data_IF_361276263623
#
_entry.id   IF_361276263623
#
_cell.length_a   1.000
_cell.length_b   1.000
_cell.length_c   1.000
_cell.angle_alpha   90.00
_cell.angle_beta   90.00
_cell.angle_gamma   90.00
#
_symmetry.space_group_name_H-M   'P 1'
#
loop_
_entity.id
_entity.type
_entity.pdbx_description
1 polymer ?
#
# COMPACT_ATOMS: atom_id res chain seq x y z
N UNK A 1 2.99 -5.73 -22.67
CA UNK A 1 3.69 -6.33 -21.42
C UNK A 1 2.56 -7.01 -21.29
N UNK A 2 2.44 -7.99 -20.84
CA UNK A 2 1.53 -9.33 -20.39
C UNK A 2 1.27 -8.65 -18.89
N UNK A 3 0.31 -9.09 -18.50
CA UNK A 3 -0.20 -8.43 -17.11
C UNK A 3 0.93 -9.71 -16.25
N UNK A 4 0.67 -11.11 -16.63
CA UNK A 4 1.14 -11.42 -15.76
C UNK A 4 3.16 -11.24 -15.05
N UNK A 5 3.74 -10.98 -16.51
CA UNK A 5 5.11 -10.77 -16.27
C UNK A 5 5.39 -9.33 -15.06
N UNK A 6 4.13 -8.54 -15.33
CA UNK A 6 4.41 -7.30 -14.40
C UNK A 6 3.85 -7.94 -13.01
N UNK A 7 3.10 -8.44 -12.88
CA UNK A 7 3.14 -9.17 -11.96
C UNK A 7 4.30 -9.33 -10.79
N UNK A 8 4.65 -10.80 -11.71
CA UNK A 8 6.33 -11.39 -11.72
C UNK A 8 7.08 -10.70 -10.92
N UNK A 9 7.34 -9.68 -12.05
CA UNK A 9 8.25 -8.58 -11.52
C UNK A 9 8.12 -7.79 -10.19
N UNK A 10 6.56 -7.34 -10.08
CA UNK A 10 6.33 -6.61 -8.65
C UNK A 10 6.65 -7.90 -7.49
N UNK A 11 6.11 -9.14 -7.41
CA UNK A 11 6.50 -10.06 -6.24
C UNK A 11 8.39 -10.23 -6.18
N UNK A 12 9.22 -10.07 -7.39
CA UNK A 12 10.40 -10.37 -7.21
C UNK A 12 11.15 -9.08 -6.54
N UNK A 13 10.72 -8.14 -7.10
CA UNK A 13 10.82 -6.26 -6.30
C UNK A 13 10.57 -6.05 -4.90
N UNK A 14 9.33 -7.43 -4.19
CA UNK A 14 9.14 -7.60 -3.09
C UNK A 14 10.29 -8.65 -1.98
N UNK A 15 10.62 -9.46 -2.68
CA UNK A 15 11.40 -10.41 -1.88
C UNK A 15 13.12 -9.85 -2.17
N UNK A 16 12.96 -8.96 -3.43
CA UNK A 16 14.67 -8.09 -3.77
C UNK A 16 14.81 -6.77 -2.42
N UNK A 17 13.52 -6.30 -1.82
CA UNK A 17 13.36 -5.33 -0.91
C UNK A 17 13.62 -5.53 0.21
N UNK A 18 13.36 -6.71 0.35
CA UNK A 18 12.91 -7.87 1.77
C UNK A 18 14.51 -8.06 2.62
N UNK A 19 15.08 -8.74 1.21
CA UNK A 19 16.37 -9.56 1.44
C UNK A 19 17.63 -8.06 1.68
N UNK A 20 17.47 -6.63 0.72
CA UNK A 20 17.73 -5.46 1.09
C UNK A 20 17.66 -5.05 2.88
N UNK A 21 16.82 -4.86 2.99
CA UNK A 21 16.33 -4.63 4.52
C UNK A 21 16.80 -5.82 5.53
N UNK A 22 16.81 -6.76 5.70
CA UNK A 22 17.12 -7.51 6.65
C UNK A 22 18.54 -7.82 6.65
N UNK A 23 19.27 -7.29 5.16
CA UNK A 23 20.82 -7.01 5.41
C UNK A 23 21.53 -6.06 5.91
N UNK A 24 20.81 -5.01 5.94
CA UNK A 24 21.19 -3.59 5.63
C UNK A 24 20.07 -2.35 5.79
N UNK A 25 18.69 -2.73 6.74
CA UNK A 25 17.98 -1.68 7.14
C UNK A 25 18.17 -0.79 7.67
N UNK A 26 19.58 -0.39 7.93
CA UNK A 26 20.36 1.52 8.55
C UNK A 26 20.21 1.95 7.47
N UNK A 27 19.61 1.70 5.98
CA UNK A 27 20.28 2.39 4.95
C UNK A 27 18.76 3.17 4.57
N UNK A 28 17.63 3.07 5.46
CA UNK A 28 16.79 3.52 4.76
C UNK A 28 16.08 4.89 6.46
N UNK A 29 15.65 5.69 5.99
CA UNK A 29 16.10 6.89 7.08
C UNK A 29 14.31 6.94 7.73
N UNK A 30 13.29 7.05 6.58
CA UNK A 30 12.12 6.86 6.65
C UNK A 30 11.42 6.49 5.71
N UNK A 31 9.46 6.44 5.92
CA UNK A 31 9.35 5.46 4.66
C UNK A 31 9.24 5.33 3.18
N UNK A 32 9.41 6.87 3.25
CA UNK A 32 9.57 7.07 1.95
C UNK A 32 10.64 6.52 1.08
N UNK A 33 11.75 6.28 2.18
CA UNK A 33 12.88 5.49 1.34
C UNK A 33 12.78 4.36 0.74
N UNK A 34 12.04 3.55 1.51
CA UNK A 34 11.60 2.03 1.92
C UNK A 34 10.56 2.08 -0.04
N UNK A 35 10.09 3.42 0.15
CA UNK A 35 8.58 2.99 -0.63
C UNK A 35 9.34 3.72 -2.27
N UNK A 36 10.44 4.61 -2.02
CA UNK A 36 11.18 4.81 -3.20
C UNK A 36 11.80 3.86 -3.54
N UNK A 37 13.30 3.33 -2.91
CA UNK A 37 13.36 1.93 -3.25
C UNK A 37 12.46 0.92 -4.10
N UNK A 38 11.60 0.88 -3.59
CA UNK A 38 10.66 -0.69 -3.91
C UNK A 38 10.08 -0.13 -5.52
N UNK A 39 9.78 1.28 -5.92
CA UNK A 39 9.45 1.79 -6.89
C UNK A 39 10.47 1.66 -7.96
N UNK A 40 12.20 2.25 -7.60
CA UNK A 40 12.72 2.32 -8.39
C UNK A 40 13.31 0.51 -8.90
N UNK A 41 13.02 -0.40 -7.68
CA UNK A 41 13.19 -1.79 -8.49
C UNK A 41 12.34 -2.29 -9.32
N UNK A 42 10.79 -2.06 -9.27
CA UNK A 42 9.67 -2.23 -10.16
C UNK A 42 10.09 -1.49 -11.21
N UNK A 43 10.78 -0.37 -11.66
CA UNK A 43 10.48 0.21 -13.01
C UNK A 43 11.98 -0.18 -14.18
N UNK A 44 13.33 -0.47 -12.96
CA UNK A 44 13.96 -0.82 -13.17
C UNK A 44 13.93 -2.56 -13.97
N UNK A 45 13.24 -3.50 -13.74
CA UNK A 45 12.73 -4.78 -14.26
C UNK A 45 11.72 -4.27 -14.67
N UNK A 46 10.74 -3.59 -14.73
CA UNK A 46 10.16 -2.94 -16.16
C UNK A 46 10.27 -2.23 -17.29
N UNK A 47 11.80 -1.82 -16.92
CA UNK A 47 12.23 -0.55 -18.12
C UNK A 47 11.33 0.28 -18.54
N UNK A 48 10.74 0.65 -17.11
CA UNK A 48 9.80 2.24 -17.24
C UNK A 48 8.26 1.69 -18.36
N UNK A 49 7.68 0.84 -18.10
CA UNK A 49 6.93 -0.05 -18.96
C UNK A 49 5.67 1.08 -19.11
N UNK A 50 5.14 1.50 -20.15
CA UNK A 50 4.13 2.29 -20.76
C UNK A 50 3.18 1.11 -21.26
N UNK A 51 1.45 1.94 -20.97
CA UNK A 51 0.75 1.37 -21.94
C UNK A 51 0.20 3.00 -23.01
N UNK A 52 -0.44 2.85 -24.02
CA UNK A 52 -1.25 4.32 -25.00
C UNK A 52 -2.45 3.91 -24.13
N UNK A 53 -3.61 4.92 -23.95
CA UNK A 53 -4.80 4.89 -23.66
C UNK A 53 -5.65 5.11 -25.02
N UNK A 54 -7.02 4.70 -24.69
CA UNK A 54 -8.06 5.25 -25.95
C UNK A 54 -7.95 6.28 -26.45
N UNK A 55 -7.07 6.99 -26.28
CA UNK A 55 -6.37 8.37 -26.82
C UNK A 55 -4.82 7.92 -27.40
N UNK A 56 -4.73 7.12 -27.45
CA UNK A 56 -2.99 6.98 -27.86
C UNK A 56 -2.04 7.83 -26.68
N UNK A 57 -2.56 8.53 -25.63
CA UNK A 57 -1.30 8.59 -24.50
C UNK A 57 -0.87 8.03 -23.96
N UNK A 58 0.51 7.86 -24.06
CA UNK A 58 0.97 7.33 -23.08
C UNK A 58 1.16 7.31 -21.24
N UNK A 59 0.77 6.50 -21.05
CA UNK A 59 0.88 6.14 -19.32
C UNK A 59 2.05 5.17 -18.80
N UNK A 60 2.87 5.79 -18.13
CA UNK A 60 3.42 4.80 -16.68
C UNK A 60 2.42 3.59 -16.25
N UNK A 61 3.00 2.46 -15.85
CA UNK A 61 1.96 1.91 -15.31
C UNK A 61 2.11 1.38 -13.99
N UNK A 62 3.57 2.13 -13.50
CA UNK A 62 3.46 1.81 -12.41
C UNK A 62 3.60 3.62 -11.77
N UNK A 63 2.61 3.30 -10.72
CA UNK A 63 2.32 5.27 -9.78
C UNK A 63 2.70 4.85 -8.43
N UNK A 64 2.96 6.34 -7.76
CA UNK A 64 3.11 6.55 -6.51
C UNK A 64 2.14 7.61 -6.03
N UNK A 65 1.54 7.77 -4.71
CA UNK A 65 0.38 8.30 -4.08
C UNK A 65 -1.09 8.49 -4.66
N UNK A 66 -1.12 6.68 -5.50
CA UNK A 66 -2.79 6.72 -6.25
C UNK A 66 -3.77 6.84 -4.92
N UNK A 67 -5.05 8.06 -5.85
CA UNK A 67 -6.02 7.83 -4.88
C UNK A 67 -6.98 6.74 -5.30
N UNK A 68 -7.42 6.80 -4.03
CA UNK A 68 -8.28 5.55 -3.37
C UNK A 68 -9.52 5.80 -4.04
N UNK A 69 -10.41 4.52 -4.41
CA UNK A 69 -11.68 5.30 -5.18
C UNK A 69 -12.69 5.38 -4.12
N UNK A 70 -12.55 5.82 -2.93
CA UNK A 70 -13.56 5.90 -1.83
C UNK A 70 -13.04 7.06 -1.18
N UNK A 71 -14.29 7.69 -0.28
CA UNK A 71 -13.86 8.61 0.68
C UNK A 71 -13.56 7.87 1.81
N UNK A 72 -12.99 8.20 2.70
CA UNK A 72 -12.40 7.72 4.10
C UNK A 72 -11.97 8.42 5.31
N UNK A 73 -12.74 8.27 6.50
CA UNK A 73 -12.14 8.81 7.97
C UNK A 73 -10.60 7.45 8.33
N UNK A 74 -9.83 8.47 8.69
CA UNK A 74 -8.34 7.70 9.22
C UNK A 74 -8.26 8.60 10.76
N UNK A 75 -8.99 8.87 10.92
CA UNK A 75 -8.94 9.67 12.17
C UNK A 75 -8.60 8.89 13.45
N UNK A 76 -7.61 8.92 14.26
CA UNK A 76 -7.21 7.62 15.59
C UNK A 76 -6.62 6.83 15.09
N UNK A 77 -6.80 5.55 15.41
CA UNK A 77 -6.85 4.06 14.71
C UNK A 77 -7.75 3.68 14.63
N UNK A 78 -8.82 4.34 13.91
CA UNK A 78 -10.07 3.73 13.25
C UNK A 78 -10.01 3.81 11.68
N UNK A 79 -10.68 2.75 10.49
CA UNK A 79 -11.03 3.35 9.85
C UNK A 79 -11.98 2.71 9.08
N UNK A 80 -12.86 3.92 8.43
CA UNK A 80 -13.92 3.69 7.95
C UNK A 80 -14.43 4.37 6.15
N UNK A 81 -14.84 3.45 5.49
CA UNK A 81 -15.55 4.44 4.45
C UNK A 81 -16.56 5.16 4.52
N UNK A 82 -16.39 6.42 3.64
CA UNK A 82 -17.76 7.12 3.66
C UNK A 82 -18.25 7.38 2.54
N UNK A 83 -19.82 7.19 2.48
CA UNK A 83 -20.49 7.51 1.00
C UNK A 83 -20.53 9.14 1.18
N UNK A 84 -21.16 9.57 0.00
CA UNK A 84 -21.18 11.02 -0.70
C UNK A 84 -21.86 11.90 0.17
N UNK A 85 -23.09 11.50 0.78
CA UNK A 85 -23.86 12.11 2.03
C UNK A 85 -23.34 12.09 3.39
N UNK A 86 -21.68 11.58 4.27
CA UNK A 86 -21.18 11.62 4.48
C UNK A 86 -20.83 12.91 5.05
N UNK A 87 -20.70 13.37 6.05
CA UNK A 87 -19.96 14.71 6.32
C UNK A 87 -18.55 14.76 7.90
N UNK A 88 -17.40 15.44 8.00
CA UNK A 88 -16.97 16.36 9.48
C UNK A 88 -17.12 16.26 10.17
N UNK A 89 -17.35 16.39 11.49
CA UNK A 89 -17.70 17.19 12.23
C UNK A 89 -17.78 18.61 11.71
N UNK A 90 -16.77 18.93 11.32
CA UNK A 90 -16.86 20.64 10.86
C UNK A 90 -17.59 20.52 9.27
N UNK A 91 -18.90 19.90 9.07
CA UNK A 91 -19.60 19.55 7.66
C UNK A 91 -18.94 19.58 6.58
N UNK A 92 -17.51 19.66 6.32
CA UNK A 92 -17.29 19.20 5.00
C UNK A 92 -17.15 17.61 4.43
N UNK A 93 -17.02 17.66 3.43
CA UNK A 93 -16.57 16.12 2.94
C UNK A 93 -15.53 15.39 3.16
N UNK A 94 -15.58 14.25 3.35
CA UNK A 94 -14.81 13.64 3.40
C UNK A 94 -13.59 13.30 2.62
N UNK A 95 -12.12 13.20 2.89
CA UNK A 95 -10.69 13.43 2.29
C UNK A 95 -10.66 11.83 1.41
N UNK A 96 -10.07 11.98 0.45
CA UNK A 96 -9.41 10.27 -0.29
C UNK A 96 -8.60 10.33 0.43
N UNK A 97 -8.24 8.69 0.59
CA UNK A 97 -6.42 8.58 1.15
C UNK A 97 -5.89 8.18 -0.31
N UNK A 98 -4.65 7.83 -0.45
CA UNK A 98 -3.97 7.64 -1.53
C UNK A 98 -3.22 5.67 -1.06
N UNK A 99 -2.59 4.97 -1.78
CA UNK A 99 -1.97 4.36 -2.37
C UNK A 99 0.05 4.90 -2.33
N UNK A 100 0.55 4.33 -1.22
CA UNK A 100 2.04 4.78 -1.83
C UNK A 100 2.58 3.95 -3.20
N UNK A 101 2.29 2.56 -3.41
CA UNK A 101 2.16 2.23 -4.97
C UNK A 101 1.04 1.29 -5.20
N UNK A 102 0.78 1.81 -6.47
CA UNK A 102 -0.11 1.06 -7.54
C UNK A 102 0.20 0.55 -8.79
N UNK A 103 0.12 -0.18 -9.40
CA UNK A 103 0.67 -1.10 -11.06
C UNK A 103 -0.79 -0.84 -11.09
N UNK A 104 -1.34 -0.27 -12.52
CA UNK A 104 -2.35 -0.01 -12.85
C UNK A 104 -2.12 -1.77 -14.07
N UNK A 105 -3.61 -1.95 -14.15
CA UNK A 105 -3.56 -3.01 -15.72
C UNK A 105 -3.63 -2.20 -16.76
N UNK A 106 -2.70 -3.48 -17.53
CA UNK A 106 -2.70 -2.02 -18.90
C UNK A 106 -3.61 -2.49 -19.99
N UNK A 107 -4.63 -3.70 -19.74
CA UNK A 107 -6.04 -3.33 -20.46
C UNK A 107 -6.96 -2.67 -20.20
N UNK A 108 -7.20 -1.97 -18.59
CA UNK A 108 -7.69 -1.45 -18.22
C UNK A 108 -7.36 0.24 -18.63
N UNK A 109 -5.79 0.09 -18.90
CA UNK A 109 -5.55 1.49 -19.11
C UNK A 109 -6.10 1.87 -20.80
N UNK A 110 -6.08 1.01 -21.75
CA UNK A 110 -6.19 0.57 -23.06
C UNK A 110 -7.42 1.14 -23.12
N UNK A 111 -8.14 1.13 -22.54
CA UNK A 111 -10.09 0.99 -22.70
C UNK A 111 -10.47 2.41 -22.16
N UNK A 112 -9.82 3.11 -21.21
CA UNK A 112 -10.03 4.26 -20.39
C UNK A 112 -9.18 5.78 -21.22
N UNK A 113 -9.67 6.75 -20.94
CA UNK A 113 -8.99 7.96 -21.21
C UNK A 113 -8.14 8.24 -20.02
N UNK A 114 -6.73 9.20 -20.12
CA UNK A 114 -6.35 9.91 -19.17
C UNK A 114 -6.66 10.62 -17.91
N UNK A 115 -8.10 11.07 -17.95
CA UNK A 115 -8.51 12.00 -16.82
C UNK A 115 -9.46 10.33 -16.20
N UNK A 116 -9.71 9.35 -16.58
CA UNK A 116 -10.33 8.39 -15.61
C UNK A 116 -9.36 7.42 -15.26
N UNK A 117 -8.03 7.38 -15.81
CA UNK A 117 -6.83 6.58 -15.57
C UNK A 117 -6.24 6.87 -14.37
N UNK A 118 -5.94 8.64 -13.98
CA UNK A 118 -5.87 9.14 -12.79
C UNK A 118 -6.26 8.93 -11.86
N UNK A 119 -7.48 8.16 -12.06
CA UNK A 119 -8.52 8.16 -10.56
C UNK A 119 -8.64 9.63 -9.72
N UNK A 120 -8.23 10.30 -10.36
CA UNK A 120 -8.77 12.15 -9.20
C UNK A 120 -10.05 12.42 -9.25
N UNK A 121 -10.71 12.40 -10.08
CA UNK A 121 -12.09 12.26 -10.26
C UNK A 121 -12.97 11.71 -9.48
N UNK A 122 -13.73 11.30 -8.67
CA UNK A 122 -14.49 10.76 -8.00
C UNK A 122 -15.27 10.31 -8.23
N UNK A 123 -15.91 11.18 -8.63
CA UNK A 123 -17.27 11.24 -9.00
C UNK A 123 -17.50 10.14 -10.51
N UNK A 124 -16.43 10.72 -11.72
CA UNK A 124 -15.87 10.19 -12.34
C UNK A 124 -15.26 8.58 -12.69
N UNK A 125 -14.56 8.41 -11.15
CA UNK A 125 -14.16 6.78 -10.88
C UNK A 125 -15.29 5.89 -10.54
N UNK A 126 -16.11 6.58 -9.46
CA UNK A 126 -17.52 5.42 -9.51
C UNK A 126 -18.46 5.22 -10.20
N UNK A 127 -18.63 6.45 -11.78
CA UNK A 127 -19.65 6.00 -12.48
C UNK A 127 -18.79 5.13 -13.52
N UNK A 128 -17.30 4.97 -14.16
CA UNK A 128 -16.94 4.59 -14.85
C UNK A 128 -16.38 3.56 -14.96
N UNK A 129 -15.98 3.14 -14.05
CA UNK A 129 -14.99 1.97 -13.32
C UNK A 129 -15.43 0.81 -13.80
N UNK A 130 -16.70 0.42 -13.49
CA UNK A 130 -17.76 -0.34 -13.40
C UNK A 130 -17.92 -0.75 -14.85
N UNK A 131 -17.49 -0.07 -15.91
CA UNK A 131 -17.44 -0.31 -17.45
C UNK A 131 -16.46 -0.90 -18.15
N UNK A 132 -15.54 -0.31 -17.16
CA UNK A 132 -14.36 -0.97 -17.82
C UNK A 132 -13.83 -2.46 -17.41
N UNK A 133 -12.71 -2.76 -18.28
CA UNK A 133 -11.44 -3.65 -17.81
C UNK A 133 -11.10 -4.14 -16.12
N UNK A 134 -11.66 -4.79 -15.49
CA UNK A 134 -11.05 -5.64 -14.20
C UNK A 134 -10.24 -6.43 -14.12
N UNK A 135 -9.57 -6.51 -13.10
CA UNK A 135 -9.47 -5.29 -12.28
C UNK A 135 -8.80 -3.73 -13.05
N UNK A 136 -9.14 -3.00 -12.40
CA UNK A 136 -8.28 -2.08 -12.93
C UNK A 136 -6.77 -1.85 -12.48
N UNK A 137 -6.69 -2.00 -11.21
CA UNK A 137 -5.20 -2.23 -10.60
C UNK A 137 -4.83 -3.47 -10.31
N UNK A 138 -3.61 -3.88 -10.70
CA UNK A 138 -2.95 -5.44 -10.69
C UNK A 138 -3.07 -5.48 -9.03
N UNK A 139 -2.00 -4.51 -8.72
CA UNK A 139 -1.43 -4.11 -7.11
C UNK A 139 -1.83 -2.80 -6.55
N UNK A 140 -2.60 -2.95 -5.17
CA UNK A 140 -2.48 -1.85 -4.63
C UNK A 140 -1.72 -2.30 -3.16
N UNK A 141 -0.46 -1.03 -2.67
CA UNK A 141 0.71 -1.47 -2.10
C UNK A 141 0.52 -0.38 -0.89
N UNK A 142 0.66 -0.28 0.44
CA UNK A 142 0.99 0.37 1.20
C UNK A 142 2.26 -0.08 2.19
N UNK A 143 2.74 0.91 2.64
CA UNK A 143 3.98 0.54 3.71
C UNK A 143 3.91 1.12 4.80
N UNK A 144 4.94 0.37 5.83
CA UNK A 144 4.58 0.52 7.17
C UNK A 144 6.24 0.23 7.29
N UNK A 145 6.78 1.63 7.91
CA UNK A 145 7.92 1.46 8.37
C UNK A 145 8.16 2.54 9.85
N UNK A 146 8.39 1.44 11.30
CA UNK A 146 9.33 1.96 12.40
C UNK A 146 10.62 1.90 12.02
N UNK A 147 11.10 3.20 12.06
CA UNK A 147 12.35 3.48 12.24
C UNK A 147 12.62 3.59 13.63
N UNK A 148 11.69 3.82 14.64
CA UNK A 148 12.21 3.81 15.83
C UNK A 148 11.66 2.79 16.57
N UNK A 149 12.63 1.36 16.73
CA UNK A 149 11.87 0.13 17.57
C UNK A 149 11.35 0.43 18.52
N UNK A 150 9.63 -0.76 18.17
CA UNK A 150 8.69 -0.45 19.72
C UNK A 150 9.53 -0.81 21.28
N UNK A 151 9.72 0.07 21.88
CA UNK A 151 10.27 -0.48 23.12
C UNK A 151 9.71 -0.69 24.27
N UNK A 152 9.91 -1.80 25.13
CA UNK A 152 8.95 -2.16 26.03
C UNK A 152 8.40 -0.93 27.09
N UNK A 153 7.37 -0.65 27.02
CA UNK A 153 6.97 0.27 27.97
C UNK A 153 7.27 -0.02 29.47
N UNK A 154 7.67 1.14 30.35
CA UNK A 154 7.77 0.88 31.83
C UNK A 154 6.44 0.78 32.77
N UNK A 155 5.96 -0.35 33.70
CA UNK A 155 4.70 -0.68 33.87
C UNK A 155 3.57 -1.53 33.59
N UNK A 156 2.83 -1.64 33.98
CA UNK A 156 1.83 -2.47 33.83
C UNK A 156 1.27 -3.29 32.43
N UNK A 157 1.70 -1.83 31.25
CA UNK A 157 1.59 -2.28 30.03
C UNK A 157 2.70 -2.09 29.57
N UNK A 158 3.48 -3.34 28.84
CA UNK A 158 4.54 -3.30 28.66
C UNK A 158 4.64 -3.31 26.73
N UNK A 159 3.78 -3.42 26.46
CA UNK A 159 3.18 -3.87 25.18
C UNK A 159 2.46 -2.55 24.28
N UNK A 160 1.59 -1.39 25.30
CA UNK A 160 1.63 -0.58 24.28
C UNK A 160 2.11 0.25 23.13
N UNK A 161 3.15 0.40 23.37
CA UNK A 161 4.15 0.76 21.93
C UNK A 161 3.85 0.08 20.56
N UNK A 162 4.57 -1.70 20.90
CA UNK A 162 4.17 -2.92 20.11
C UNK A 162 2.68 -2.69 18.99
N UNK A 163 1.55 -2.57 20.24
CA UNK A 163 -0.34 -1.99 20.23
C UNK A 163 -0.44 -1.34 19.57
N UNK A 164 0.34 -0.21 19.96
CA UNK A 164 0.02 1.29 18.93
C UNK A 164 0.23 0.75 17.69
N UNK A 165 1.95 0.71 16.85
CA UNK A 165 2.11 0.11 16.24
C UNK A 165 1.43 -0.97 15.39
N UNK A 166 1.17 -2.25 15.68
CA UNK A 166 -0.11 -2.79 14.86
C UNK A 166 -1.37 -2.57 14.23
N UNK A 167 -2.13 -1.51 15.75
CA UNK A 167 -3.02 -0.58 15.06
C UNK A 167 -3.03 0.05 13.97
N UNK A 168 -1.68 0.96 13.34
CA UNK A 168 -1.50 1.70 12.85
C UNK A 168 -1.85 0.83 11.29
N UNK A 169 -0.72 -0.72 11.40
CA UNK A 169 -0.57 -1.56 10.09
C UNK A 169 -2.13 -2.54 9.85
N UNK A 170 -3.03 -2.36 10.80
CA UNK A 170 -4.36 -2.98 10.58
C UNK A 170 -4.95 -2.06 10.01
N UNK A 171 -5.11 -0.44 10.71
CA UNK A 171 -5.80 0.74 9.67
C UNK A 171 -5.42 0.81 8.10
N UNK A 172 -4.16 0.48 8.09
CA UNK A 172 -4.12 0.60 6.61
C UNK A 172 -4.16 -0.38 5.86
N UNK A 173 -3.82 -1.78 6.52
CA UNK A 173 -4.57 -2.74 5.81
C UNK A 173 -6.48 -3.02 5.41
N UNK A 174 -6.39 -2.50 6.98
CA UNK A 174 -7.97 -2.51 6.18
C UNK A 174 -8.08 -1.23 5.11
N UNK A 175 -7.42 -0.24 4.85
CA UNK A 175 -7.84 0.55 3.80
C UNK A 175 -7.67 -0.44 2.64
N UNK A 176 -6.27 -1.01 2.47
CA UNK A 176 -6.45 -1.71 1.30
C UNK A 176 -7.40 -2.78 1.02
N UNK A 177 -8.18 -3.28 2.28
CA UNK A 177 -8.99 -4.65 2.32
C UNK A 177 -10.53 -3.99 1.44
N UNK A 178 -10.95 -2.95 1.99
CA UNK A 178 -11.95 -2.11 1.62
C UNK A 178 -11.55 -1.42 0.05
N UNK A 179 -10.33 -1.61 -0.43
CA UNK A 179 -10.08 -0.69 -1.98
C UNK A 179 -10.07 -2.11 -2.71
N UNK A 180 -10.22 -3.71 -2.34
CA UNK A 180 -10.37 -4.72 -3.52
C UNK A 180 -11.31 -4.35 -3.89
N UNK A 181 -12.56 -4.31 -4.03
CA UNK A 181 -13.61 -3.82 -4.72
C UNK A 181 -14.25 -2.48 -4.22
N UNK A 182 -14.86 -2.18 -5.75
CA UNK A 182 -16.05 -0.99 -5.20
C UNK A 182 -17.27 -1.20 -4.73
N UNK A 183 -17.61 -0.03 -4.29
CA UNK A 183 -19.10 -0.50 -3.11
C UNK A 183 -20.20 -1.21 -3.82
N UNK A 184 -20.04 -1.83 -4.98
CA UNK A 184 -21.27 -2.15 -5.87
C UNK A 184 -20.90 -3.84 -5.59
N UNK A 185 -19.36 -4.19 -5.37
CA UNK A 185 -18.83 -5.43 -5.54
C UNK A 185 -17.87 -5.46 -6.72
N UNK A 186 -17.95 -4.96 -7.62
CA UNK A 186 -17.08 -4.76 -8.56
C UNK A 186 -15.68 -4.90 -8.19
N UNK A 187 -15.02 -5.65 -8.86
CA UNK A 187 -13.29 -5.43 -8.84
C UNK A 187 -12.81 -4.38 -8.68
N UNK A 188 -11.49 -4.01 -8.19
CA UNK A 188 -11.25 -2.55 -8.01
C UNK A 188 -9.65 -3.03 -8.05
N UNK A 189 -8.90 -3.67 -7.20
CA UNK A 189 -7.79 -4.52 -7.27
C UNK A 189 -7.61 -6.22 -7.35
N UNK A 190 -6.63 -6.59 -8.28
CA UNK A 190 -6.20 -7.99 -8.08
C UNK A 190 -5.48 -8.69 -6.81
N UNK A 191 -4.91 -7.53 -6.15
CA UNK A 191 -3.95 -8.05 -5.22
C UNK A 191 -3.73 -6.62 -4.19
N UNK A 192 -3.47 -7.25 -3.15
CA UNK A 192 -3.55 -5.79 -2.43
C UNK A 192 -2.35 -6.56 -1.24
N UNK A 193 -1.22 -5.37 -0.83
CA UNK A 193 -0.41 -6.02 0.29
C UNK A 193 0.60 -5.09 1.26
N UNK A 194 -0.01 -5.11 2.73
CA UNK A 194 0.50 -4.25 3.17
C UNK A 194 2.23 -4.79 3.55
N UNK A 195 3.39 -3.95 3.30
CA UNK A 195 4.54 -4.43 3.54
C UNK A 195 5.36 -3.36 5.15
N UNK A 196 5.48 -4.32 6.06
CA UNK A 196 5.53 -3.69 7.58
C UNK A 196 7.13 -4.04 7.66
N UNK A 197 7.87 -2.97 7.50
CA UNK A 197 9.46 -2.86 8.28
C UNK A 197 9.78 -2.07 9.15
N UNK A 198 10.34 -2.83 10.24
CA UNK A 198 10.83 -2.57 11.35
C UNK A 198 12.17 -2.64 11.59
N UNK A 199 13.05 -1.22 12.04
CA UNK A 199 14.34 -1.44 12.61
C UNK A 199 14.70 -2.17 13.55
N UNK A 200 15.28 -3.44 13.60
CA UNK A 200 16.07 -3.78 15.00
C UNK A 200 15.83 -3.29 16.28
N UNK A 201 14.80 -4.73 16.48
CA UNK A 201 13.84 -5.00 17.90
C UNK A 201 14.58 -6.07 18.52
N UNK A 202 14.49 -5.91 19.60
CA UNK A 202 15.10 -7.59 20.46
C UNK A 202 13.84 -8.52 20.13
N UNK A 203 14.86 -9.79 19.70
CA UNK A 203 14.10 -11.11 19.62
C UNK A 203 12.54 -11.42 20.31
N UNK A 204 12.59 -11.02 21.48
CA UNK A 204 11.16 -10.57 22.17
C UNK A 204 10.13 -10.03 21.58
N UNK A 205 10.46 -8.66 20.88
CA UNK A 205 9.31 -7.62 20.19
C UNK A 205 9.61 -8.08 18.92
N UNK A 206 10.63 -9.12 18.87
CA UNK A 206 10.14 -9.24 16.82
C UNK A 206 8.93 -10.53 16.72
N UNK A 207 9.43 -11.36 18.03
CA UNK A 207 8.40 -12.48 18.25
C UNK A 207 6.57 -12.10 18.16
N UNK A 208 6.60 -10.83 19.44
CA UNK A 208 5.35 -10.53 19.56
C UNK A 208 4.37 -9.82 18.20
N UNK A 209 5.25 -9.08 17.54
CA UNK A 209 5.23 -8.52 16.39
C UNK A 209 4.67 -9.59 15.20
N UNK A 210 5.71 -10.79 14.94
CA UNK A 210 5.09 -11.78 14.28
C UNK A 210 4.00 -12.45 14.49
N UNK A 211 3.97 -12.88 16.16
CA UNK A 211 2.43 -12.77 16.75
C UNK A 211 1.22 -12.67 15.86
N UNK A 212 1.57 -10.89 16.53
CA UNK A 212 0.37 -9.88 16.14
C UNK A 212 0.23 -9.79 14.64
N UNK A 213 0.83 -10.26 13.81
CA UNK A 213 1.27 -9.98 12.11
C UNK A 213 1.06 -11.15 11.32
N UNK A 214 1.79 -11.84 11.86
CA UNK A 214 1.21 -13.33 11.17
C UNK A 214 0.02 -13.79 10.49
N UNK A 215 -1.31 -12.95 11.11
CA UNK A 215 -2.84 -13.63 10.60
C UNK A 215 -3.13 -12.98 9.59
N UNK A 216 -2.26 -12.46 8.80
CA UNK A 216 -3.09 -11.67 7.78
C UNK A 216 -1.95 -12.43 6.21
N UNK A 217 -2.37 -12.77 5.17
CA UNK A 217 -1.79 -13.64 3.87
C UNK A 217 -1.25 -12.49 3.05
N UNK A 218 -1.84 -11.28 3.17
CA UNK A 218 -1.17 -10.12 2.68
C UNK A 218 -0.83 -8.77 3.27
N UNK A 219 0.17 -9.44 4.41
CA UNK A 219 1.06 -8.65 5.20
C UNK A 219 2.26 -9.32 4.98
N UNK A 220 3.15 -8.51 4.38
CA UNK A 220 4.68 -9.36 4.90
C UNK A 220 5.57 -8.66 5.64
N UNK A 221 6.07 -9.15 7.23
CA UNK A 221 6.51 -8.36 8.06
C UNK A 221 8.21 -8.32 7.82
N UNK A 222 8.81 -7.63 7.24
CA UNK A 222 10.29 -7.78 7.10
C UNK A 222 11.10 -6.74 8.45
N UNK A 223 11.74 -7.75 8.98
CA UNK A 223 12.45 -7.44 10.35
C UNK A 223 14.09 -7.31 10.00
N UNK A 224 14.81 -6.15 10.17
CA UNK A 224 16.41 -6.44 10.11
C UNK A 224 16.74 -6.90 11.46
N UNK A 225 18.33 -6.75 11.42
CA UNK A 225 19.08 -7.51 12.53
C UNK A 225 19.55 -6.08 13.16
N UNK A 226 19.54 -6.34 14.53
CA UNK A 226 20.03 -4.60 15.00
C UNK A 226 21.83 -5.69 15.23
N UNK A 227 22.95 -4.59 14.24
CA UNK A 227 24.34 -4.93 14.55
C UNK A 227 24.29 -4.29 15.93
N UNK A 228 24.30 -5.11 17.18
CA UNK A 228 24.93 -5.08 18.01
C UNK A 228 26.66 -4.25 17.78
N UNK A 229 26.95 -3.17 18.31
CA UNK A 229 28.21 -2.83 18.28
C UNK A 229 29.06 -3.37 19.45
N UNK A 230 29.67 -4.69 19.18
CA UNK A 230 30.85 -5.17 20.26
C UNK A 230 31.50 -4.25 20.61
#
# INVERSE_FOLDING_TARGET
MDSEVIKARVEEAIDELEEQFEKDGTLFYTENDVVCRFYALIQEGLEWATKPDRHGQRHYLVHREYPTPFRCDMGGVGFAVKGEGDRTSKGGKYQRGHYDIVVLNPEFIQAVGYRLAKGQDFELVTENFRRAPSPAVLYGLEFMFNRDPPMESRGENRDRSIDTFCKKVFQDHKKLEESKRLPDGHPFMAKTMMLVFDNACSEKIRERLKDKLNEKTDLRLCLSERVVKT
#
